data_IF_424769033991
#
_entry.id   IF_424769033991
#
_cell.length_a   1.000
_cell.length_b   1.000
_cell.length_c   1.000
_cell.angle_alpha   90.00
_cell.angle_beta   90.00
_cell.angle_gamma   90.00
#
_symmetry.space_group_name_H-M   'P 1'
#
loop_
_entity.id
_entity.type
_entity.pdbx_description
1 polymer ?
#
# COMPACT_ATOMS: atom_id res chain seq x y z
N UNK A 1 6.54 -13.95 46.89
CA UNK A 1 6.84 -14.74 45.63
C UNK A 1 7.21 -14.74 44.20
N UNK A 2 8.23 -14.47 43.88
CA UNK A 2 8.75 -13.84 42.73
C UNK A 2 10.21 -14.33 42.36
N UNK A 3 10.16 -15.14 41.97
CA UNK A 3 10.81 -16.49 41.10
C UNK A 3 10.77 -17.22 40.39
N UNK A 4 9.56 -16.95 39.36
CA UNK A 4 9.43 -17.60 38.09
C UNK A 4 9.84 -17.71 36.60
N UNK A 5 10.11 -16.02 36.24
CA UNK A 5 10.49 -15.39 35.16
C UNK A 5 11.71 -15.74 34.66
N UNK A 6 12.64 -15.45 35.25
CA UNK A 6 14.51 -15.60 35.11
C UNK A 6 14.69 -16.81 35.29
N UNK A 7 14.26 -18.11 36.18
CA UNK A 7 14.65 -19.69 36.14
C UNK A 7 14.15 -20.38 34.93
N UNK A 8 12.81 -19.88 33.68
CA UNK A 8 12.36 -20.53 32.88
C UNK A 8 13.14 -19.24 32.03
N UNK A 9 13.31 -18.58 31.63
CA UNK A 9 14.35 -17.97 30.74
C UNK A 9 16.03 -18.70 30.61
N UNK A 10 16.22 -18.59 32.00
CA UNK A 10 17.65 -19.74 32.04
C UNK A 10 17.76 -21.20 31.49
N UNK A 11 16.81 -21.56 31.72
CA UNK A 11 16.17 -23.04 31.02
C UNK A 11 15.98 -22.80 29.89
N UNK A 12 15.10 -22.11 28.91
CA UNK A 12 14.91 -21.84 27.91
C UNK A 12 16.44 -22.17 27.06
N UNK A 13 17.10 -21.08 27.49
CA UNK A 13 18.25 -20.68 26.68
C UNK A 13 19.63 -21.82 26.85
N UNK A 14 19.39 -22.36 27.95
CA UNK A 14 20.25 -23.86 27.76
C UNK A 14 19.93 -24.93 27.05
N UNK A 15 18.59 -24.97 27.02
CA UNK A 15 17.92 -25.56 25.95
C UNK A 15 18.30 -25.27 24.42
N UNK A 16 18.73 -24.13 24.07
CA UNK A 16 18.60 -23.71 22.70
C UNK A 16 20.46 -23.71 22.65
N UNK A 17 20.95 -23.93 23.84
CA UNK A 17 22.19 -23.66 23.45
C UNK A 17 22.77 -24.95 22.92
N UNK A 18 22.01 -25.98 23.94
CA UNK A 18 22.49 -27.30 23.40
C UNK A 18 22.13 -27.63 22.72
N UNK A 19 20.83 -27.35 21.80
CA UNK A 19 20.35 -28.01 20.29
C UNK A 19 21.55 -27.25 19.25
N UNK A 20 21.82 -26.21 19.48
CA UNK A 20 22.77 -25.58 18.15
C UNK A 20 24.14 -26.16 18.58
N UNK A 21 24.43 -26.40 19.85
CA UNK A 21 25.81 -27.03 19.58
C UNK A 21 26.07 -28.86 19.19
N UNK A 22 25.10 -29.30 19.14
CA UNK A 22 24.90 -30.76 18.55
C UNK A 22 24.58 -30.35 16.98
N UNK A 23 23.81 -29.69 16.57
CA UNK A 23 23.23 -29.66 15.39
C UNK A 23 24.71 -28.85 14.45
N UNK A 24 25.84 -28.06 15.09
CA UNK A 24 26.75 -27.58 14.19
C UNK A 24 27.66 -28.09 14.93
N UNK A 25 27.89 -28.66 15.82
CA UNK A 25 29.22 -29.29 15.97
C UNK A 25 30.57 -28.34 16.44
N UNK A 26 31.98 -28.86 16.00
CA UNK A 26 32.82 -28.51 16.21
C UNK A 26 33.16 -26.88 15.14
N UNK A 27 31.76 -26.80 14.33
CA UNK A 27 31.86 -25.26 13.73
C UNK A 27 31.60 -24.25 14.07
N UNK A 28 30.80 -24.57 14.98
CA UNK A 28 30.78 -22.99 16.14
C UNK A 28 31.28 -23.00 17.80
N UNK A 29 31.95 -22.31 18.05
CA UNK A 29 32.32 -21.55 19.11
C UNK A 29 31.21 -20.90 19.64
N UNK A 30 31.10 -21.16 21.04
CA UNK A 30 30.29 -20.72 21.89
C UNK A 30 31.29 -19.67 23.09
N UNK A 31 31.33 -18.22 22.97
CA UNK A 31 31.94 -17.64 24.02
C UNK A 31 30.81 -16.03 24.54
N UNK A 32 30.99 -16.04 26.10
CA UNK A 32 30.79 -15.12 26.33
C UNK A 32 31.20 -13.72 25.85
N UNK A 33 30.05 -13.21 25.53
CA UNK A 33 30.13 -11.72 24.97
C UNK A 33 30.27 -10.43 26.03
N UNK A 34 31.27 -10.82 26.79
CA UNK A 34 31.07 -9.54 27.79
C UNK A 34 29.71 -9.39 28.51
N UNK A 35 30.28 -8.90 29.93
CA UNK A 35 29.32 -9.10 31.41
C UNK A 35 27.45 -8.69 31.27
N UNK A 36 27.47 -8.19 29.88
CA UNK A 36 25.93 -7.46 29.62
C UNK A 36 25.48 -8.17 28.26
N UNK A 37 25.89 -8.73 27.33
CA UNK A 37 25.47 -9.50 26.61
C UNK A 37 25.42 -10.40 25.83
N UNK A 38 25.19 -11.52 27.12
CA UNK A 38 24.84 -13.12 26.71
C UNK A 38 26.00 -13.61 26.32
N UNK A 39 25.33 -15.52 25.64
CA UNK A 39 26.44 -16.00 24.67
C UNK A 39 26.12 -15.63 23.30
N UNK A 40 27.22 -15.34 22.41
CA UNK A 40 27.40 -15.19 21.56
C UNK A 40 28.24 -16.45 20.70
N UNK A 41 27.82 -16.61 19.42
CA UNK A 41 27.46 -18.05 18.06
C UNK A 41 29.17 -17.46 17.16
N UNK A 42 30.26 -17.77 17.39
CA UNK A 42 30.95 -17.40 16.38
C UNK A 42 31.58 -18.69 15.51
N UNK A 43 31.83 -18.38 13.90
CA UNK A 43 32.51 -19.51 13.92
C UNK A 43 33.97 -19.96 14.17
N UNK A 44 33.67 -20.82 13.87
CA UNK A 44 34.98 -21.64 14.50
C UNK A 44 36.17 -21.28 13.44
N UNK A 45 35.84 -20.86 12.42
CA UNK A 45 36.98 -20.75 10.43
C UNK A 45 37.12 -19.00 10.88
N UNK A 46 36.47 -18.46 11.90
CA UNK A 46 36.82 -16.78 11.38
C UNK A 46 37.72 -16.72 12.77
N UNK A 47 38.97 -15.64 12.97
CA UNK A 47 39.71 -15.64 13.76
C UNK A 47 39.04 -14.57 14.62
N UNK A 48 39.35 -14.81 16.04
CA UNK A 48 38.45 -14.42 17.10
C UNK A 48 38.11 -12.52 17.10
N UNK A 49 39.40 -12.25 16.65
CA UNK A 49 39.12 -10.63 16.74
C UNK A 49 38.35 -10.17 15.49
N UNK A 50 38.54 -10.77 14.32
CA UNK A 50 37.66 -10.20 13.43
C UNK A 50 36.27 -10.58 13.94
N UNK A 51 36.24 -11.79 14.19
CA UNK A 51 34.57 -11.71 14.97
C UNK A 51 34.14 -10.79 15.32
N UNK A 52 34.89 -10.58 16.49
CA UNK A 52 34.21 -9.69 17.13
C UNK A 52 34.01 -8.08 17.37
N UNK A 53 35.24 -7.74 15.92
CA UNK A 53 34.86 -6.35 15.04
C UNK A 53 33.58 -6.50 14.82
N UNK A 54 33.13 -7.40 13.36
CA UNK A 54 32.16 -7.39 12.81
C UNK A 54 31.10 -7.76 13.91
N UNK A 55 30.96 -7.92 14.73
CA UNK A 55 30.26 -8.13 15.78
C UNK A 55 29.25 -6.93 16.55
N UNK A 56 30.71 -6.12 16.57
CA UNK A 56 30.99 -4.85 17.15
C UNK A 56 30.01 -3.34 16.35
N UNK A 57 30.40 -3.87 14.86
CA UNK A 57 29.76 -3.31 13.67
C UNK A 57 28.59 -3.49 13.70
N UNK A 58 28.37 -4.68 13.68
CA UNK A 58 26.54 -4.95 13.56
C UNK A 58 25.78 -4.24 14.81
N UNK A 59 26.39 -4.43 16.01
CA UNK A 59 25.26 -4.38 16.88
C UNK A 59 25.37 -2.76 17.07
N UNK A 60 26.28 -1.74 16.22
CA UNK A 60 25.85 -0.27 16.52
C UNK A 60 25.19 -0.06 15.41
N UNK A 61 25.45 -0.59 14.46
CA UNK A 61 24.04 -0.72 13.23
C UNK A 61 22.91 -1.02 13.55
N UNK A 62 22.27 -1.97 14.06
CA UNK A 62 21.33 -2.58 14.94
C UNK A 62 21.20 -1.54 16.00
N UNK A 63 21.58 -0.81 16.84
CA UNK A 63 21.21 0.50 17.87
C UNK A 63 21.05 1.22 16.98
N UNK A 64 21.78 1.83 16.05
CA UNK A 64 20.70 3.25 15.35
C UNK A 64 19.71 2.55 14.70
N UNK A 65 19.17 1.55 14.23
CA UNK A 65 18.14 1.40 13.47
C UNK A 65 17.13 0.88 14.58
N UNK A 66 17.62 0.10 16.20
CA UNK A 66 16.36 0.16 17.14
C UNK A 66 16.27 1.64 17.28
N UNK A 67 17.04 2.85 17.39
CA UNK A 67 16.70 3.94 17.52
C UNK A 67 15.62 5.01 16.68
N UNK A 68 15.91 4.28 15.29
CA UNK A 68 14.75 5.18 14.10
C UNK A 68 13.71 4.66 14.42
N UNK A 69 13.65 2.87 14.43
CA UNK A 69 12.55 1.92 15.16
C UNK A 69 11.49 2.58 16.22
N UNK A 70 12.55 2.59 16.92
CA UNK A 70 11.97 3.03 18.45
C UNK A 70 10.64 4.41 18.32
N UNK A 71 11.68 5.47 17.66
CA UNK A 71 11.18 6.56 16.93
C UNK A 71 10.01 6.58 16.69
N UNK A 72 9.52 5.60 15.22
CA UNK A 72 8.73 5.59 14.84
C UNK A 72 7.77 4.92 15.51
N UNK A 73 7.70 3.92 16.07
CA UNK A 73 6.84 3.25 16.97
C UNK A 73 6.20 4.16 17.59
N UNK A 74 7.25 5.08 18.38
CA UNK A 74 6.56 6.34 19.90
C UNK A 74 5.63 7.03 18.73
N UNK A 75 5.69 7.44 17.40
CA UNK A 75 5.09 8.63 16.91
C UNK A 75 3.75 7.43 16.28
N UNK A 76 3.72 6.07 15.86
CA UNK A 76 3.04 5.63 15.58
C UNK A 76 1.91 5.51 16.44
N UNK A 77 2.57 5.61 17.48
CA UNK A 77 1.20 4.69 19.32
C UNK A 77 0.71 6.22 19.31
N UNK A 78 0.97 7.72 19.45
CA UNK A 78 0.22 8.85 19.00
C UNK A 78 -0.61 8.64 17.97
N UNK A 79 -0.22 8.57 17.24
CA UNK A 79 -1.13 8.31 16.15
C UNK A 79 -2.82 7.60 16.36
N UNK A 80 -2.03 6.36 16.52
CA UNK A 80 -3.25 5.57 16.81
C UNK A 80 -3.89 5.54 18.22
N UNK A 81 -3.88 6.57 19.02
CA UNK A 81 -4.40 7.28 20.18
C UNK A 81 -5.46 8.07 20.04
N UNK A 82 -5.57 8.53 18.56
CA UNK A 82 -6.58 9.64 18.04
C UNK A 82 -7.63 9.06 17.93
N UNK A 83 -9.30 9.65 18.02
CA UNK A 83 -10.17 9.28 18.05
C UNK A 83 -10.76 8.80 16.84
N UNK A 84 -11.35 8.18 17.03
CA UNK A 84 -11.90 7.54 15.55
C UNK A 84 -12.65 8.66 14.61
N UNK A 85 -12.50 8.99 13.68
CA UNK A 85 -13.43 10.02 12.96
C UNK A 85 -14.36 9.31 12.41
N UNK A 86 -15.83 9.84 13.15
CA UNK A 86 -17.34 9.76 12.26
C UNK A 86 -17.48 10.82 11.43
N UNK A 87 -18.35 11.13 11.00
CA UNK A 87 -18.74 11.88 9.49
C UNK A 87 -19.96 12.16 10.36
N UNK A 88 -19.57 13.70 10.71
CA UNK A 88 -20.55 14.16 11.66
C UNK A 88 -21.94 14.67 10.95
N UNK A 89 -22.93 14.64 11.84
CA UNK A 89 -24.21 14.81 11.54
C UNK A 89 -24.74 16.25 11.86
N UNK A 90 -25.35 17.06 11.25
CA UNK A 90 -25.59 17.27 9.74
C UNK A 90 -23.64 17.10 9.31
N UNK A 91 -23.69 17.36 8.25
CA UNK A 91 -22.16 17.26 7.12
C UNK A 91 -21.53 18.65 6.93
N UNK A 92 -22.04 19.86 7.39
CA UNK A 92 -21.52 20.65 7.77
C UNK A 92 -19.97 21.49 7.41
N UNK A 93 -19.57 22.28 6.51
CA UNK A 93 -17.86 22.48 6.55
C UNK A 93 -17.19 22.78 7.84
N UNK A 94 -18.36 23.38 8.56
CA UNK A 94 -18.05 23.79 9.90
C UNK A 94 -18.11 22.68 11.15
N UNK A 95 -18.58 21.89 11.12
CA UNK A 95 -18.68 20.73 11.94
C UNK A 95 -17.73 19.72 11.42
N UNK A 96 -17.31 19.52 9.98
CA UNK A 96 -16.18 18.56 9.49
C UNK A 96 -15.19 19.41 10.44
N UNK A 97 -14.79 20.27 10.28
CA UNK A 97 -13.68 21.04 10.76
C UNK A 97 -13.55 21.28 12.12
N UNK A 98 -14.32 21.35 12.91
CA UNK A 98 -14.74 20.96 14.73
C UNK A 98 -14.73 19.40 14.93
N UNK A 99 -14.78 18.55 14.01
CA UNK A 99 -15.00 16.84 14.23
C UNK A 99 -13.60 16.74 13.91
N UNK A 100 -12.62 17.29 13.27
CA UNK A 100 -11.13 16.75 12.59
C UNK A 100 -10.40 16.57 13.88
N UNK A 101 -9.49 15.52 13.99
CA UNK A 101 -8.34 15.28 14.75
C UNK A 101 -7.42 16.29 14.64
N UNK A 102 -6.99 16.71 15.79
CA UNK A 102 -5.84 17.55 15.71
C UNK A 102 -4.55 16.49 15.26
N UNK A 103 -3.87 16.85 14.65
CA UNK A 103 -2.22 16.57 14.37
C UNK A 103 -1.63 16.65 15.83
N UNK A 104 -1.13 15.57 16.36
CA UNK A 104 -0.18 15.19 17.62
C UNK A 104 0.89 16.09 17.45
N UNK A 105 1.32 17.11 18.47
CA UNK A 105 2.34 17.99 18.56
C UNK A 105 3.49 17.25 18.08
N UNK A 106 4.30 15.71 18.52
CA UNK A 106 5.37 15.31 18.25
C UNK A 106 5.48 15.29 16.81
N UNK A 107 4.19 14.64 16.14
CA UNK A 107 4.18 14.49 14.55
C UNK A 107 4.25 15.72 13.66
N UNK A 108 3.95 16.84 14.07
CA UNK A 108 3.93 18.10 13.42
C UNK A 108 5.66 18.16 13.74
N UNK A 109 6.25 18.55 14.72
CA UNK A 109 7.80 18.51 15.26
C UNK A 109 8.64 17.66 14.49
N UNK A 110 7.75 16.46 14.03
CA UNK A 110 8.82 15.47 13.28
C UNK A 110 8.86 15.63 12.10
N UNK A 111 7.81 16.47 11.29
CA UNK A 111 7.72 16.70 10.11
C UNK A 111 8.17 18.19 9.87
N UNK A 112 7.95 19.37 10.46
CA UNK A 112 9.09 20.39 10.82
C UNK A 112 10.22 20.35 10.75
N UNK A 113 10.87 19.09 11.20
CA UNK A 113 12.20 19.01 11.68
C UNK A 113 12.81 18.25 10.42
N UNK A 114 12.26 17.21 9.54
CA UNK A 114 12.35 16.45 8.55
C UNK A 114 12.72 17.56 7.36
N UNK A 115 11.46 18.11 6.95
CA UNK A 115 10.99 19.29 6.31
C UNK A 115 12.14 20.56 6.58
N UNK A 116 12.52 21.20 7.56
CA UNK A 116 13.14 22.73 7.99
C UNK A 116 14.40 22.48 8.80
N UNK A 117 14.38 21.24 8.57
CA UNK A 117 15.93 20.73 9.93
C UNK A 117 15.47 21.58 11.45
N UNK A 118 16.60 21.17 12.27
CA UNK A 118 16.20 21.49 13.77
C UNK A 118 16.45 22.92 14.15
N UNK A 119 16.85 23.72 13.05
CA UNK A 119 16.68 25.56 13.21
C UNK A 119 15.32 26.08 11.93
N UNK A 120 14.55 25.81 11.65
CA UNK A 120 13.91 25.98 10.45
C UNK A 120 13.58 27.75 10.61
N UNK A 121 14.77 28.79 9.34
CA UNK A 121 14.33 30.12 9.64
C UNK A 121 13.52 30.36 8.74
N UNK A 122 12.33 30.64 9.08
CA UNK A 122 11.01 31.01 7.81
C UNK A 122 10.65 32.72 8.22
N UNK A 123 10.32 33.35 6.96
CA UNK A 123 9.79 34.65 7.65
C UNK A 123 8.20 34.53 6.56
N UNK A 124 7.14 35.23 7.50
CA UNK A 124 6.27 35.83 6.22
C UNK A 124 5.55 34.35 5.72
N UNK A 125 5.01 34.77 4.26
CA UNK A 125 5.14 33.74 3.42
C UNK A 125 5.71 32.74 3.14
N UNK A 126 6.69 32.67 3.52
CA UNK A 126 7.08 31.15 3.21
C UNK A 126 6.90 30.24 4.68
N UNK A 127 6.72 30.81 5.81
CA UNK A 127 6.41 30.01 6.96
C UNK A 127 4.72 29.58 6.79
N UNK A 128 4.27 30.31 6.36
CA UNK A 128 2.69 29.94 5.91
C UNK A 128 3.02 28.65 4.80
N UNK A 129 3.74 28.95 3.53
CA UNK A 129 3.98 27.64 2.72
C UNK A 129 3.97 26.48 3.84
N UNK A 130 5.18 26.24 4.30
CA UNK A 130 6.00 25.39 4.96
C UNK A 130 5.04 25.07 5.77
N UNK A 131 4.29 25.53 6.83
CA UNK A 131 3.31 25.22 7.74
C UNK A 131 2.08 24.55 7.29
N UNK A 132 1.81 24.53 6.19
CA UNK A 132 0.90 23.79 4.98
C UNK A 132 1.56 22.40 4.70
N UNK A 133 2.78 22.41 3.91
CA UNK A 133 3.20 21.10 3.50
C UNK A 133 3.27 20.34 4.85
N UNK A 134 3.85 20.82 5.86
CA UNK A 134 3.86 20.07 7.36
C UNK A 134 3.22 19.59 7.54
N UNK A 135 1.54 20.23 7.84
CA UNK A 135 0.50 20.10 7.72
C UNK A 135 -0.16 18.62 6.95
N UNK A 136 -0.08 18.77 5.77
CA UNK A 136 -0.66 18.16 4.21
C UNK A 136 0.33 16.72 4.81
N UNK A 137 1.60 16.27 4.92
CA UNK A 137 2.48 15.33 4.97
C UNK A 137 1.73 14.59 6.67
N UNK A 138 1.81 15.38 7.85
CA UNK A 138 1.20 14.62 8.93
C UNK A 138 -0.18 14.17 8.69
N UNK A 139 -0.96 14.95 7.66
CA UNK A 139 -2.30 14.31 7.91
C UNK A 139 -2.18 13.05 6.78
N UNK A 140 -1.55 13.32 6.08
CA UNK A 140 -1.38 11.88 5.35
C UNK A 140 -0.56 10.70 6.26
N UNK A 141 0.19 10.90 7.07
CA UNK A 141 0.82 9.83 7.98
C UNK A 141 -0.36 9.39 8.89
N UNK A 142 -1.35 10.12 9.60
CA UNK A 142 -2.22 9.69 10.10
C UNK A 142 -2.98 9.30 9.22
N UNK A 143 -3.74 9.31 8.20
CA UNK A 143 -4.59 9.11 7.00
C UNK A 143 -4.32 7.01 6.93
N UNK A 144 -2.29 6.96 6.14
CA UNK A 144 -2.35 5.98 5.95
C UNK A 144 -1.88 4.95 7.36
N UNK A 145 -1.52 5.54 8.37
CA UNK A 145 -1.31 4.69 9.86
C UNK A 145 -2.46 4.20 10.02
N UNK A 146 -3.28 4.41 10.14
CA UNK A 146 -4.81 4.24 10.39
C UNK A 146 -5.89 3.35 9.63
N UNK A 147 -5.18 3.41 8.53
CA UNK A 147 -6.03 2.66 7.40
C UNK A 147 -7.65 3.40 6.92
N UNK A 148 -7.71 4.97 7.00
CA UNK A 148 -8.69 5.85 7.02
C UNK A 148 -9.34 5.74 8.31
N UNK A 149 -9.10 4.98 8.84
CA UNK A 149 -9.96 5.27 10.30
C UNK A 149 -10.28 6.27 10.88
N UNK A 150 -9.12 6.68 10.93
CA UNK A 150 -9.09 8.72 11.57
C UNK A 150 -9.24 9.36 9.95
N UNK A 151 -9.64 10.18 9.79
CA UNK A 151 -9.69 11.41 9.07
C UNK A 151 -9.48 12.53 9.23
N UNK A 152 -8.44 13.31 8.67
CA UNK A 152 -7.54 14.45 9.24
C UNK A 152 -8.25 15.41 7.64
N UNK A 153 -8.77 16.39 8.31
CA UNK A 153 -9.32 17.99 7.68
C UNK A 153 -9.16 17.69 6.14
N UNK A 154 -7.73 17.46 5.90
CA UNK A 154 -7.50 17.58 4.57
C UNK A 154 -8.47 16.12 3.41
N UNK A 155 -8.64 15.27 4.20
CA UNK A 155 -9.01 13.94 3.41
C UNK A 155 -10.83 13.91 3.38
N UNK A 156 -11.09 14.80 4.63
CA UNK A 156 -12.37 14.94 4.82
C UNK A 156 -13.21 16.06 4.06
N UNK A 157 -12.14 17.19 3.92
CA UNK A 157 -12.85 18.29 2.93
C UNK A 157 -12.38 17.97 1.48
N UNK A 158 -11.30 17.56 1.19
CA UNK A 158 -11.27 16.76 -0.18
C UNK A 158 -12.64 15.58 -0.45
N UNK A 159 -12.89 14.60 0.20
CA UNK A 159 -14.22 13.51 0.39
C UNK A 159 -15.34 14.72 -0.01
N UNK A 160 -15.66 15.90 1.02
CA UNK A 160 -16.99 16.73 0.47
C UNK A 160 -16.64 17.67 -0.70
N UNK A 161 -15.82 18.10 -1.03
CA UNK A 161 -15.61 18.90 -2.56
C UNK A 161 -16.15 17.55 -3.89
N UNK A 162 -15.27 16.37 -3.59
CA UNK A 162 -15.84 15.36 -4.45
C UNK A 162 -17.25 15.73 -4.52
N UNK A 163 -17.96 14.90 -3.39
CA UNK A 163 -19.04 15.43 -3.00
C UNK A 163 -20.19 15.79 -3.28
N UNK A 164 -19.52 17.40 -3.47
CA UNK A 164 -20.40 18.07 -3.79
C UNK A 164 -20.14 18.65 -5.85
N UNK A 165 -19.25 18.06 -5.76
CA UNK A 165 -18.79 18.35 -7.39
C UNK A 165 -19.24 17.44 -8.58
N UNK A 166 -19.85 16.10 -7.98
CA UNK A 166 -20.38 14.99 -8.29
C UNK A 166 -21.72 14.19 -7.73
N UNK A 167 -22.33 14.96 -6.83
CA UNK A 167 -23.63 15.02 -6.61
C UNK A 167 -23.82 13.02 -5.88
N UNK A 168 -22.64 12.88 -5.85
CA UNK A 168 -22.60 11.52 -5.72
C UNK A 168 -22.11 10.84 -4.78
N UNK A 169 -22.44 10.08 -3.47
CA UNK A 169 -21.78 8.85 -2.75
C UNK A 169 -20.88 8.62 -3.69
N UNK A 170 -21.15 7.83 -4.73
CA UNK A 170 -20.65 6.22 -5.62
C UNK A 170 -19.06 7.41 -5.97
N UNK A 171 -18.62 8.62 -5.84
CA UNK A 171 -17.52 8.99 -6.07
C UNK A 171 -16.30 9.05 -5.51
N UNK A 172 -16.47 9.26 -4.15
CA UNK A 172 -17.08 8.63 -2.45
C UNK A 172 -16.18 7.61 -2.61
N UNK A 173 -16.93 6.79 -2.75
CA UNK A 173 -17.05 5.43 -3.08
C UNK A 173 -15.60 4.74 -3.76
N UNK A 174 -15.84 5.58 -5.04
CA UNK A 174 -14.41 5.12 -6.11
C UNK A 174 -13.31 5.96 -5.74
N UNK A 175 -12.86 6.90 -5.09
CA UNK A 175 -11.89 6.92 -4.61
C UNK A 175 -11.19 6.30 -3.00
N UNK A 176 -12.68 5.98 -2.11
CA UNK A 176 -11.70 5.12 -1.28
C UNK A 176 -12.49 3.16 -1.75
N UNK A 177 -12.38 3.13 -2.93
CA UNK A 177 -12.45 1.41 -3.26
C UNK A 177 -11.86 1.65 -4.39
N UNK A 178 -10.68 1.93 -4.39
CA UNK A 178 -9.79 0.50 -6.04
C UNK A 178 -10.05 -0.49 -5.92
N UNK A 179 -11.17 -0.61 -5.90
CA UNK A 179 -11.94 -2.07 -6.66
C UNK A 179 -13.18 -1.81 -6.73
N UNK A 180 -13.65 -2.15 -8.47
CA UNK A 180 -14.48 -2.33 -8.96
C UNK A 180 -16.01 -1.93 -8.55
N UNK A 181 -16.85 -1.17 -9.27
CA UNK A 181 -18.09 -1.75 -9.23
C UNK A 181 -18.88 -0.77 -10.59
N UNK A 182 -20.48 -1.87 -11.10
CA UNK A 182 -21.23 -1.00 -12.16
C UNK A 182 -22.39 -0.26 -12.15
N UNK A 183 -22.35 0.34 -12.59
CA UNK A 183 -23.00 1.49 -12.43
C UNK A 183 -24.58 1.65 -13.28
N UNK A 184 -26.33 1.21 -12.67
CA UNK A 184 -27.00 0.80 -13.31
C UNK A 184 -27.50 2.66 -13.56
N UNK A 185 -28.10 3.15 -14.57
CA UNK A 185 -28.34 4.50 -14.78
C UNK A 185 -30.20 4.55 -14.20
N UNK A 186 -29.32 5.98 -13.54
CA UNK A 186 -30.93 6.65 -12.66
C UNK A 186 -30.39 8.29 -13.57
N UNK A 187 -31.20 8.53 -14.10
CA UNK A 187 -31.31 9.99 -15.05
C UNK A 187 -30.79 11.30 -13.98
N UNK A 188 -29.42 11.31 -14.33
CA UNK A 188 -28.53 12.92 -13.63
C UNK A 188 -28.72 14.03 -14.26
N UNK A 189 -29.46 14.93 -13.51
CA UNK A 189 -29.83 16.18 -13.85
C UNK A 189 -28.10 17.08 -13.65
N UNK A 190 -27.22 16.90 -14.45
CA UNK A 190 -26.42 18.14 -14.30
C UNK A 190 -26.39 19.35 -14.37
N UNK A 191 -25.29 19.80 -13.54
CA UNK A 191 -25.61 21.54 -13.96
C UNK A 191 -24.73 21.77 -14.46
N UNK A 192 -25.10 23.41 -15.25
CA UNK A 192 -24.01 23.97 -16.21
C UNK A 192 -22.57 24.01 -16.16
N UNK A 193 -21.98 24.13 -14.69
CA UNK A 193 -20.72 24.03 -14.59
C UNK A 193 -20.21 22.81 -14.60
N UNK A 194 -20.58 21.37 -13.92
CA UNK A 194 -20.31 20.09 -14.53
C UNK A 194 -20.49 19.92 -15.80
N UNK A 195 -21.09 20.16 -16.74
CA UNK A 195 -20.96 20.26 -18.44
C UNK A 195 -19.90 21.07 -18.75
N UNK A 196 -19.52 21.73 -17.85
CA UNK A 196 -18.37 22.73 -18.47
C UNK A 196 -17.15 21.88 -18.10
N UNK A 197 -16.76 21.58 -16.76
CA UNK A 197 -15.95 20.69 -16.98
C UNK A 197 -15.94 19.27 -16.99
N UNK A 198 -16.94 18.50 -18.05
CA UNK A 198 -17.62 17.45 -18.76
C UNK A 198 -17.03 17.58 -19.84
N UNK A 199 -17.00 19.19 -20.61
CA UNK A 199 -16.62 19.44 -22.16
C UNK A 199 -15.13 19.54 -21.98
N UNK A 200 -14.65 20.30 -20.84
CA UNK A 200 -13.10 20.57 -20.71
C UNK A 200 -12.25 19.30 -20.36
N UNK A 201 -13.13 18.05 -20.04
CA UNK A 201 -12.51 16.61 -20.32
C UNK A 201 -12.38 15.75 -21.35
N UNK A 202 -13.46 16.38 -22.24
CA UNK A 202 -13.68 15.81 -23.59
C UNK A 202 -12.36 16.10 -24.57
N UNK A 203 -12.32 17.90 -24.25
CA UNK A 203 -11.39 18.65 -24.78
C UNK A 203 -9.49 17.67 -24.69
N UNK A 204 -9.69 16.63 -23.65
CA UNK A 204 -8.10 16.02 -23.76
C UNK A 204 -7.09 17.10 -23.32
N UNK A 205 -7.04 18.13 -23.20
CA UNK A 205 -6.15 18.59 -22.07
C UNK A 205 -6.38 19.52 -20.96
N UNK A 206 -7.34 18.63 -20.29
CA UNK A 206 -7.12 19.00 -19.05
C UNK A 206 -6.57 18.06 -18.02
N UNK A 207 -5.38 17.81 -17.52
CA UNK A 207 -4.59 17.09 -17.16
C UNK A 207 -5.18 16.60 -15.68
N UNK A 208 -6.06 15.46 -15.24
CA UNK A 208 -6.15 14.92 -14.11
C UNK A 208 -5.10 15.09 -13.03
N UNK A 209 -4.81 15.14 -12.16
CA UNK A 209 -3.63 14.64 -10.80
C UNK A 209 -2.53 13.65 -11.36
N UNK A 210 -3.28 12.93 -11.65
CA UNK A 210 -2.42 11.91 -12.32
C UNK A 210 -1.85 11.62 -13.68
N UNK A 211 -2.77 12.69 -14.91
CA UNK A 211 -2.22 12.73 -15.67
C UNK A 211 -1.32 14.13 -16.16
N UNK A 212 -1.27 14.96 -15.21
CA UNK A 212 -0.24 15.84 -14.63
C UNK A 212 1.20 15.49 -14.20
N UNK A 213 0.91 14.27 -13.83
CA UNK A 213 2.41 13.58 -13.39
C UNK A 213 2.97 12.98 -14.35
N UNK A 214 2.14 12.24 -15.24
CA UNK A 214 2.70 11.27 -16.37
C UNK A 214 3.50 12.50 -17.84
N UNK A 215 3.03 13.85 -17.79
CA UNK A 215 3.90 15.02 -18.69
C UNK A 215 4.78 15.33 -18.42
N UNK A 216 5.50 15.02 -17.15
CA UNK A 216 6.12 15.15 -16.68
C UNK A 216 7.55 13.88 -16.23
N UNK A 217 7.15 12.61 -16.76
CA UNK A 217 8.15 11.11 -16.76
C UNK A 217 7.87 10.68 -18.00
N UNK A 218 9.14 10.96 -18.67
CA UNK A 218 9.83 10.40 -20.03
C UNK A 218 9.62 8.48 -19.76
N UNK A 219 8.49 8.46 -20.24
CA UNK A 219 8.55 6.63 -19.81
C UNK A 219 9.07 6.40 -21.12
N UNK A 220 10.23 5.53 -21.65
CA UNK A 220 10.70 5.29 -22.79
C UNK A 220 9.99 4.10 -23.33
N UNK A 221 9.20 3.39 -22.64
CA UNK A 221 8.35 2.31 -23.01
C UNK A 221 7.11 2.74 -24.25
N UNK A 222 6.83 1.83 -25.34
CA UNK A 222 5.95 2.32 -25.99
C UNK A 222 4.80 2.43 -25.60
N UNK A 223 3.75 3.69 -25.96
CA UNK A 223 2.49 3.79 -25.61
C UNK A 223 1.97 2.41 -25.61
N UNK A 224 1.12 2.11 -24.63
CA UNK A 224 0.32 1.15 -24.40
C UNK A 224 -0.99 1.74 -24.83
N UNK A 225 -1.62 1.43 -25.82
CA UNK A 225 -3.42 1.72 -25.94
C UNK A 225 -4.12 0.58 -24.86
N UNK A 226 -4.85 1.71 -23.94
CA UNK A 226 -6.12 0.52 -23.52
C UNK A 226 -7.78 0.81 -24.19
N UNK A 227 -8.05 -0.84 -24.15
CA UNK A 227 -9.35 -0.78 -24.68
C UNK A 227 -10.32 -1.18 -23.90
N UNK A 228 -10.88 -1.31 -23.87
CA UNK A 228 -12.37 -1.76 -23.05
C UNK A 228 -13.43 -2.32 -24.17
N UNK A 229 -13.99 -3.56 -23.68
CA UNK A 229 -14.71 -4.63 -24.45
C UNK A 229 -15.64 -4.63 -23.81
N UNK A 230 -17.51 -4.86 -24.65
CA UNK A 230 -18.47 -4.66 -24.30
C UNK A 230 -18.41 -6.37 -23.30
N UNK A 231 -19.14 -5.74 -21.93
CA UNK A 231 -19.14 -7.05 -20.97
C UNK A 231 -19.82 -7.60 -21.56
N UNK A 232 -19.76 -8.87 -20.86
CA UNK A 232 -20.72 -10.42 -20.86
C UNK A 232 -21.54 -10.41 -19.99
N UNK A 233 -22.82 -10.39 -20.12
CA UNK A 233 -23.56 -10.33 -18.88
C UNK A 233 -24.21 -11.47 -17.97
N UNK A 234 -23.11 -12.49 -17.94
CA UNK A 234 -22.81 -13.65 -17.32
C UNK A 234 -22.37 -14.00 -16.57
N UNK A 235 -22.24 -14.91 -15.32
CA UNK A 235 -21.46 -14.96 -14.27
C UNK A 235 -19.67 -15.57 -15.17
N UNK A 236 -18.62 -14.94 -14.49
CA UNK A 236 -17.42 -15.64 -15.07
C UNK A 236 -17.00 -16.39 -14.62
N UNK A 237 -17.73 -17.57 -14.11
CA UNK A 237 -17.83 -18.59 -13.73
C UNK A 237 -18.40 -19.90 -14.81
N UNK A 238 -19.50 -19.01 -15.67
CA UNK A 238 -19.87 -20.57 -16.36
C UNK A 238 -18.88 -20.38 -17.46
N UNK A 239 -18.87 -21.78 -17.82
CA UNK A 239 -17.60 -22.19 -19.32
C UNK A 239 -18.03 -21.44 -20.33
N UNK A 240 -19.28 -20.93 -20.47
CA UNK A 240 -19.35 -20.49 -22.09
C UNK A 240 -18.95 -18.93 -21.69
N UNK A 241 -19.00 -18.67 -20.77
CA UNK A 241 -18.18 -17.04 -20.51
C UNK A 241 -16.66 -17.13 -20.69
N UNK A 242 -16.50 -17.86 -20.21
CA UNK A 242 -14.78 -18.28 -20.40
C UNK A 242 -14.56 -18.49 -21.93
N UNK A 243 -15.11 -19.66 -22.77
CA UNK A 243 -14.85 -19.73 -24.05
C UNK A 243 -15.53 -18.48 -24.67
N UNK A 244 -16.43 -17.84 -24.73
CA UNK A 244 -16.18 -16.77 -25.26
C UNK A 244 -15.50 -15.53 -25.11
N UNK A 245 -15.00 -15.47 -23.92
CA UNK A 245 -13.88 -14.57 -23.42
C UNK A 245 -12.22 -14.61 -24.39
N UNK A 246 -12.13 -16.10 -24.27
CA UNK A 246 -11.16 -16.60 -25.10
C UNK A 246 -11.06 -16.48 -26.76
N UNK A 247 -12.38 -16.15 -27.19
CA UNK A 247 -13.03 -16.73 -28.30
C UNK A 247 -12.49 -14.70 -29.23
N UNK A 248 -12.74 -13.84 -27.52
CA UNK A 248 -13.36 -12.30 -27.98
C UNK A 248 -11.46 -11.96 -27.95
N UNK A 249 -10.32 -12.79 -27.73
CA UNK A 249 -9.22 -12.47 -27.35
C UNK A 249 -8.55 -12.74 -28.39
N UNK A 250 -8.94 -14.00 -28.73
CA UNK A 250 -8.42 -14.32 -30.21
C UNK A 250 -8.84 -13.25 -31.36
N UNK A 251 -9.80 -12.97 -31.41
CA UNK A 251 -10.52 -11.74 -32.59
C UNK A 251 -9.36 -10.32 -32.12
N UNK A 252 -8.96 -10.35 -30.85
CA UNK A 252 -8.54 -9.07 -31.14
C UNK A 252 -7.10 -8.98 -31.36
N UNK A 253 -6.52 -10.20 -30.68
CA UNK A 253 -5.03 -10.58 -31.23
C UNK A 253 -4.76 -10.17 -32.39
N UNK A 254 -5.93 -10.53 -33.65
CA UNK A 254 -6.27 -10.90 -34.70
C UNK A 254 -5.85 -9.81 -35.69
N UNK A 255 -6.83 -8.69 -34.78
CA UNK A 255 -7.13 -7.37 -35.07
C UNK A 255 -6.01 -6.36 -34.91
N UNK A 256 -5.08 -6.73 -34.13
CA UNK A 256 -4.09 -5.89 -33.73
C UNK A 256 -3.08 -6.45 -34.62
N UNK A 257 -2.85 -7.33 -35.04
CA UNK A 257 -1.54 -8.03 -35.73
C UNK A 257 -1.05 -8.77 -34.74
N UNK A 258 -1.30 -9.32 -33.69
CA UNK A 258 -0.53 -9.91 -32.50
C UNK A 258 -0.62 -11.24 -32.96
N UNK A 259 0.59 -12.18 -32.94
CA UNK A 259 0.71 -13.50 -32.92
C UNK A 259 -0.20 -14.44 -32.14
N UNK A 260 -0.31 -13.97 -30.88
CA UNK A 260 -0.42 -14.68 -29.92
C UNK A 260 -1.99 -13.60 -28.64
N UNK A 261 -3.02 -14.23 -28.24
CA UNK A 261 -3.72 -13.47 -27.25
C UNK A 261 -2.92 -13.98 -25.52
N UNK A 262 -2.91 -12.68 -24.80
CA UNK A 262 -2.92 -13.37 -23.59
C UNK A 262 -4.35 -12.77 -22.94
N UNK A 263 -4.80 -13.90 -22.24
CA UNK A 263 -6.06 -13.61 -21.18
C UNK A 263 -5.57 -13.72 -19.16
N UNK A 264 -6.06 -12.64 -18.75
CA UNK A 264 -5.75 -13.65 -17.36
C UNK A 264 -6.74 -13.48 -16.43
N UNK A 265 -6.68 -14.72 -15.74
CA UNK A 265 -7.83 -14.81 -14.89
C UNK A 265 -7.42 -15.11 -13.63
N UNK A 266 -8.57 -15.72 -12.59
CA UNK A 266 -8.15 -16.31 -11.15
C UNK A 266 -8.29 -17.82 -11.33
N UNK A 267 -7.59 -17.95 -10.50
CA UNK A 267 -7.12 -20.03 -10.54
C UNK A 267 -8.20 -20.28 -10.90
N UNK A 268 -9.87 -19.73 -10.11
CA UNK A 268 -10.69 -21.09 -10.29
C UNK A 268 -11.28 -20.98 -11.99
N UNK A 269 -11.23 -20.08 -12.80
CA UNK A 269 -11.44 -19.25 -14.42
C UNK A 269 -10.43 -20.23 -15.01
N UNK A 270 -9.10 -19.79 -14.63
CA UNK A 270 -8.02 -20.56 -15.37
C UNK A 270 -8.29 -21.65 -15.77
N UNK A 271 -8.22 -22.81 -14.35
CA UNK A 271 -8.50 -24.34 -14.37
C UNK A 271 -9.42 -24.50 -15.73
N UNK A 272 -10.44 -23.73 -15.45
CA UNK A 272 -12.03 -23.83 -16.53
C UNK A 272 -11.29 -23.69 -18.09
N UNK A 273 -10.70 -22.12 -18.30
CA UNK A 273 -9.92 -22.05 -19.64
C UNK A 273 -8.79 -23.27 -20.11
N UNK A 274 -8.14 -23.95 -19.28
CA UNK A 274 -6.91 -24.61 -19.46
C UNK A 274 -7.73 -26.49 -20.13
N UNK A 275 -8.90 -26.45 -19.58
CA UNK A 275 -9.69 -27.76 -19.56
C UNK A 275 -10.27 -27.34 -21.02
N UNK A 276 -11.03 -26.23 -21.44
CA UNK A 276 -11.27 -25.79 -22.88
C UNK A 276 -10.63 -25.51 -24.18
N UNK A 277 -9.40 -24.93 -23.84
CA UNK A 277 -8.02 -24.92 -24.65
C UNK A 277 -7.59 -26.51 -24.46
N UNK A 278 -7.96 -27.50 -23.82
CA UNK A 278 -7.54 -28.60 -24.34
C UNK A 278 -8.52 -29.53 -25.17
N UNK A 279 -9.60 -29.41 -25.07
CA UNK A 279 -10.76 -29.56 -25.37
C UNK A 279 -11.09 -29.25 -27.24
N UNK A 280 -10.89 -27.80 -27.40
CA UNK A 280 -10.82 -27.00 -28.69
C UNK A 280 -9.52 -27.04 -29.16
N UNK A 281 -8.40 -28.09 -28.86
CA UNK A 281 -7.28 -28.01 -29.77
C UNK A 281 -7.70 -28.02 -31.50
N UNK A 282 -7.21 -26.98 -32.64
CA UNK A 282 -6.30 -26.52 -31.85
C UNK A 282 -6.65 -24.77 -32.14
N UNK A 283 -7.99 -24.73 -31.77
CA UNK A 283 -9.04 -23.24 -31.65
C UNK A 283 -7.98 -22.30 -30.65
N UNK A 284 -7.76 -22.58 -29.19
CA UNK A 284 -6.48 -22.08 -29.04
C UNK A 284 -5.44 -22.02 -28.63
N UNK A 285 -4.49 -22.56 -29.36
CA UNK A 285 -3.04 -23.16 -29.62
C UNK A 285 -2.39 -21.58 -29.24
N UNK A 286 -3.12 -20.57 -29.88
CA UNK A 286 -2.17 -19.16 -30.00
C UNK A 286 -2.81 -18.03 -28.44
N UNK A 287 -3.26 -18.85 -27.38
CA UNK A 287 -4.09 -18.20 -26.19
C UNK A 287 -3.01 -18.23 -25.30
N UNK A 288 -2.52 -17.47 -24.82
CA UNK A 288 -1.75 -18.01 -23.27
C UNK A 288 -2.71 -17.19 -22.24
N UNK A 289 -2.87 -18.57 -21.40
CA UNK A 289 -3.81 -18.07 -20.31
C UNK A 289 -2.80 -17.66 -18.89
N UNK A 290 -2.76 -16.40 -18.27
CA UNK A 290 -2.24 -16.35 -16.95
C UNK A 290 -3.07 -16.38 -16.01
N UNK A 291 -2.60 -17.09 -14.77
CA UNK A 291 -3.71 -17.06 -13.34
C UNK A 291 -2.53 -16.09 -12.45
N UNK A 292 -4.01 -15.52 -11.67
CA UNK A 292 -2.99 -14.36 -10.67
C UNK A 292 -3.38 -15.11 -9.03
N UNK A 293 -2.56 -15.35 -8.84
CA UNK A 293 -2.38 -16.11 -7.34
C UNK A 293 -3.28 -15.16 -6.52
N UNK A 294 -3.99 -15.51 -5.74
CA UNK A 294 -4.79 -15.08 -4.65
C UNK A 294 -3.76 -15.05 -3.56
N UNK A 295 -3.36 -13.78 -3.23
CA UNK A 295 -2.71 -13.30 -2.21
C UNK A 295 -3.48 -13.79 -1.10
N UNK A 296 -3.26 -14.69 -0.01
CA UNK A 296 -3.87 -15.15 0.99
C UNK A 296 -4.27 -14.44 1.86
N UNK A 297 -5.01 -13.15 1.69
CA UNK A 297 -5.32 -12.71 2.98
C UNK A 297 -6.19 -12.83 4.42
N UNK A 298 -5.37 -12.90 4.81
CA UNK A 298 -5.84 -13.44 6.65
C UNK A 298 -6.95 -12.79 6.88
N UNK A 299 -7.94 -13.80 6.65
CA UNK A 299 -9.35 -12.87 7.24
C UNK A 299 -8.99 -12.75 8.82
N UNK A 300 -8.66 -11.70 9.05
CA UNK A 300 -9.20 -11.11 10.70
C UNK A 300 -10.45 -10.92 10.43
#
# INVERSE_FOLDING_TARGET
MGGDQADVESYWAQNLQRKIAISFGDKIKIKLAGQRRGNSFLNSVVPEDEAFARLHCDAEEHLHNDKLRWAALHLRSQIMKLPKSRTPNPATVQNLKESTPDIPTQLDLFFRSLLGGLTPKFRGAQKDGFDRKVTTMASDAIFNITGGTVKPWKHTALGLEMASLTGYKLTLQILNSTEEMNIDEKKIQLKSLDLYWFGRLQDGNTPLHSGFISMYVKDPLPIQIICYVDPISRSPTNNDVVRETMVRTMSIAKETGQSYGIVTYDLAVAIKAYSIQEIERPLFDKLLVQSYPRTSGKRS
#
